data_IF_448018144329
#
_entry.id   IF_448018144329
#
_cell.length_a   1.000
_cell.length_b   1.000
_cell.length_c   1.000
_cell.angle_alpha   90.00
_cell.angle_beta   90.00
_cell.angle_gamma   90.00
#
_symmetry.space_group_name_H-M   'P 1'
#
loop_
_entity.id
_entity.type
_entity.pdbx_description
1 polymer ?
#
# COMPACT_ATOMS: atom_id res chain seq x y z
N UNK A 1 17.20 9.57 17.19
CA UNK A 1 15.68 8.65 17.78
C UNK A 1 15.82 7.49 17.21
N UNK A 2 15.48 6.65 18.00
CA UNK A 2 14.83 5.44 17.60
C UNK A 2 13.56 5.10 16.63
N UNK A 3 13.24 4.59 15.93
CA UNK A 3 12.25 4.55 15.57
C UNK A 3 11.43 3.34 16.28
N UNK A 4 9.98 3.25 16.44
CA UNK A 4 9.34 2.33 17.15
C UNK A 4 9.16 1.28 16.43
N UNK A 5 9.28 -0.45 16.97
CA UNK A 5 9.53 -1.73 16.29
C UNK A 5 8.61 -2.05 15.46
N UNK A 6 7.30 -0.80 15.54
CA UNK A 6 5.98 -1.06 14.52
C UNK A 6 6.65 -0.71 13.29
N UNK A 7 6.94 0.51 13.37
CA UNK A 7 7.33 1.46 12.34
C UNK A 7 8.44 0.75 11.47
N UNK A 8 9.51 0.55 12.09
CA UNK A 8 11.04 0.04 11.81
C UNK A 8 10.01 -1.59 10.43
N UNK A 9 9.03 -2.39 12.01
CA UNK A 9 8.64 -3.87 10.34
C UNK A 9 7.22 -2.82 9.73
N UNK A 10 7.08 -2.00 9.82
CA UNK A 10 6.14 -1.64 8.53
C UNK A 10 6.98 -1.47 7.68
N UNK A 11 8.12 -0.36 7.38
CA UNK A 11 8.99 -0.13 6.52
C UNK A 11 9.90 -1.17 6.13
N UNK A 12 10.34 -2.05 6.95
CA UNK A 12 11.14 -3.15 6.45
C UNK A 12 9.69 -4.20 5.06
N UNK A 13 8.38 -4.15 5.87
CA UNK A 13 7.69 -5.17 5.21
C UNK A 13 7.53 -4.02 3.41
N UNK A 14 7.07 -3.03 3.76
CA UNK A 14 7.23 -2.19 2.25
C UNK A 14 8.75 -2.15 0.86
N UNK A 15 10.08 -2.67 1.76
CA UNK A 15 10.75 -2.93 0.97
C UNK A 15 10.93 -3.91 0.60
N UNK A 16 10.11 -5.01 1.05
CA UNK A 16 10.07 -6.35 0.81
C UNK A 16 8.99 -6.30 -0.63
N UNK A 17 7.65 -5.76 0.13
CA UNK A 17 6.76 -6.05 -1.01
C UNK A 17 7.27 -5.05 -2.18
N UNK A 18 7.88 -3.49 -2.39
CA UNK A 18 8.33 -3.25 -3.51
C UNK A 18 9.37 -4.17 -4.24
N UNK A 19 10.33 -4.84 -3.86
CA UNK A 19 11.61 -5.27 -4.20
C UNK A 19 10.39 -7.00 -4.97
N UNK A 20 9.55 -7.02 -4.44
CA UNK A 20 8.75 -8.47 -4.94
C UNK A 20 7.76 -8.45 -6.20
N UNK A 21 7.40 -6.95 -6.19
CA UNK A 21 6.52 -5.91 -7.00
C UNK A 21 7.33 -6.29 -8.62
N UNK A 22 8.62 -5.60 -7.89
CA UNK A 22 9.72 -5.73 -9.53
C UNK A 22 10.75 -6.64 -9.91
N UNK A 23 10.51 -8.00 -8.94
CA UNK A 23 10.65 -9.06 -9.73
C UNK A 23 9.28 -9.53 -10.56
N UNK A 24 8.25 -9.15 -10.25
CA UNK A 24 6.78 -9.70 -11.12
C UNK A 24 6.58 -8.42 -11.85
N UNK A 25 7.89 -7.64 -12.59
CA UNK A 25 7.83 -6.56 -13.37
C UNK A 25 6.89 -5.13 -13.73
N UNK A 26 6.74 -5.47 -12.18
CA UNK A 26 5.81 -4.04 -11.61
C UNK A 26 7.24 -2.96 -11.91
N UNK A 27 6.48 -1.62 -12.15
CA UNK A 27 7.35 -0.46 -12.51
C UNK A 27 7.08 0.75 -11.59
N UNK A 28 7.83 0.50 -10.41
CA UNK A 28 7.57 1.03 -9.16
C UNK A 28 7.61 2.61 -9.29
N UNK A 29 6.54 3.66 -9.04
CA UNK A 29 6.15 5.09 -9.54
C UNK A 29 6.82 5.90 -7.80
N UNK A 30 6.15 5.50 -6.48
CA UNK A 30 6.32 6.09 -5.66
C UNK A 30 5.97 5.12 -4.51
N UNK A 31 6.61 5.29 -3.46
CA UNK A 31 7.11 4.86 -1.97
C UNK A 31 6.38 5.82 -0.78
N UNK A 32 5.40 5.29 0.21
CA UNK A 32 5.33 6.32 1.02
C UNK A 32 4.81 7.52 0.51
N UNK A 33 3.75 8.02 -0.44
CA UNK A 33 3.31 9.55 -1.16
C UNK A 33 2.02 9.36 0.41
N UNK A 34 2.40 10.41 0.72
CA UNK A 34 1.39 11.30 1.42
C UNK A 34 0.80 12.40 0.76
N UNK A 35 -0.31 12.63 0.79
CA UNK A 35 -1.06 13.95 -0.02
C UNK A 35 -2.09 14.24 0.48
N UNK A 36 -2.79 15.60 0.56
CA UNK A 36 -3.93 16.19 1.11
C UNK A 36 -5.06 15.58 0.44
N UNK A 37 -6.19 15.20 1.12
CA UNK A 37 -7.23 14.53 0.65
C UNK A 37 -8.60 15.45 1.47
N UNK A 38 -8.30 16.37 1.77
CA UNK A 38 -9.37 17.46 1.96
C UNK A 38 -8.80 18.13 3.42
N UNK A 39 -9.97 18.77 4.25
CA UNK A 39 -10.12 19.10 5.87
C UNK A 39 -11.08 18.15 6.22
N UNK A 40 -11.08 18.83 7.82
CA UNK A 40 -12.07 18.12 8.48
C UNK A 40 -12.56 19.03 9.11
N UNK A 41 -13.80 19.03 9.82
CA UNK A 41 -14.42 19.77 10.38
C UNK A 41 -14.10 21.20 11.13
N UNK A 42 -12.89 21.01 11.71
CA UNK A 42 -11.99 22.02 12.38
C UNK A 42 -11.13 22.94 11.66
N UNK A 43 -11.34 22.77 10.08
CA UNK A 43 -10.77 23.06 9.12
C UNK A 43 -9.30 22.37 8.88
N UNK A 44 -8.85 21.38 9.59
CA UNK A 44 -7.37 21.28 9.53
C UNK A 44 -7.20 20.56 8.60
N UNK A 45 -5.92 20.21 7.75
CA UNK A 45 -5.86 19.47 6.70
C UNK A 45 -5.69 17.93 7.01
N UNK A 46 -6.61 17.08 6.42
CA UNK A 46 -6.34 16.15 6.30
C UNK A 46 -5.50 15.04 5.26
N UNK A 47 -4.40 14.40 5.84
CA UNK A 47 -3.82 13.78 4.66
C UNK A 47 -4.23 12.60 4.43
N UNK A 48 -3.28 11.69 3.59
CA UNK A 48 -4.12 10.18 3.41
C UNK A 48 -2.21 10.23 2.81
N UNK A 49 -2.01 8.26 3.23
CA UNK A 49 -1.06 7.98 2.67
C UNK A 49 -1.32 6.77 1.93
N UNK A 50 -0.68 6.57 0.89
CA UNK A 50 -0.89 5.54 -0.28
C UNK A 50 1.18 4.52 -0.60
N UNK A 51 0.81 3.21 0.43
CA UNK A 51 2.17 2.41 0.40
C UNK A 51 3.13 2.36 -0.61
N UNK A 52 2.32 1.96 -1.77
CA UNK A 52 3.26 1.76 -2.76
C UNK A 52 2.19 2.47 -4.02
N UNK A 53 2.98 3.30 -5.20
CA UNK A 53 2.74 3.10 -6.59
C UNK A 53 3.09 2.63 -7.60
N UNK A 54 2.44 2.04 -8.54
CA UNK A 54 3.63 1.34 -9.64
C UNK A 54 2.39 0.65 -10.46
N UNK A 55 3.26 0.86 -11.94
CA UNK A 55 2.74 0.60 -13.16
C UNK A 55 2.95 -1.20 -13.02
N UNK A 56 1.92 -2.09 -13.56
CA UNK A 56 1.70 -3.37 -14.13
C UNK A 56 1.12 -3.00 -15.61
N UNK A 57 1.95 -2.97 -16.61
CA UNK A 57 1.75 -2.81 -18.12
C UNK A 57 0.69 -1.14 -17.89
N UNK A 58 -0.29 -1.14 -18.49
CA UNK A 58 -0.60 0.04 -18.53
C UNK A 58 -1.30 0.55 -17.17
N UNK A 59 -1.52 -0.28 -16.85
CA UNK A 59 -2.58 -0.74 -15.37
C UNK A 59 -1.29 0.27 -14.18
N UNK A 60 -2.60 1.49 -13.71
CA UNK A 60 -1.72 1.91 -12.26
C UNK A 60 -2.41 1.33 -11.11
N UNK A 61 -1.61 0.82 -10.34
CA UNK A 61 -1.86 0.32 -8.95
C UNK A 61 -1.48 0.87 -8.31
N UNK A 62 -2.68 0.79 -7.32
CA UNK A 62 -2.45 1.67 -5.86
C UNK A 62 -1.91 0.65 -5.13
N UNK A 63 -0.68 0.42 -3.86
CA UNK A 63 -0.81 -0.97 -3.24
C UNK A 63 -0.80 -1.00 -2.03
N UNK A 64 -2.23 -1.41 -1.30
CA UNK A 64 -1.86 -1.37 0.41
C UNK A 64 -0.44 -2.24 0.47
N UNK A 65 0.31 -2.30 1.57
CA UNK A 65 0.90 -3.10 2.39
C UNK A 65 0.69 -3.74 3.90
N UNK A 66 0.54 -5.08 3.61
CA UNK A 66 0.43 -5.42 5.45
C UNK A 66 1.10 -6.17 5.97
N UNK A 67 1.80 -6.35 6.83
CA UNK A 67 3.24 -6.59 7.39
C UNK A 67 2.88 -7.05 8.54
N UNK A 68 3.02 -7.99 8.78
CA UNK A 68 3.05 -9.07 10.23
C UNK A 68 3.97 -9.71 10.38
N UNK A 69 4.88 -9.55 11.83
CA UNK A 69 5.84 -10.52 12.58
C UNK A 69 4.76 -11.57 13.12
N UNK A 70 5.51 -12.94 12.88
CA UNK A 70 4.72 -14.33 13.57
C UNK A 70 6.19 -15.07 13.36
N UNK A 71 5.99 -16.29 14.15
CA UNK A 71 6.70 -17.19 14.81
C UNK A 71 6.75 -18.41 13.93
N UNK A 72 5.59 -18.63 13.20
CA UNK A 72 5.22 -19.30 12.13
C UNK A 72 4.58 -18.61 11.34
N UNK A 73 4.13 -19.60 9.54
CA UNK A 73 3.26 -19.16 8.63
C UNK A 73 2.05 -19.33 8.95
N UNK A 74 1.64 -18.97 8.96
CA UNK A 74 0.06 -18.93 9.29
C UNK A 74 -0.66 -18.29 8.10
N UNK A 75 -1.23 -18.45 7.01
CA UNK A 75 -2.06 -17.57 5.64
C UNK A 75 -2.59 -16.30 6.35
N UNK A 76 -2.20 -15.45 5.83
CA UNK A 76 -2.61 -14.25 6.39
C UNK A 76 -3.90 -14.02 6.50
N UNK A 77 -4.60 -13.40 7.21
CA UNK A 77 -6.04 -12.90 6.54
C UNK A 77 -5.93 -11.27 6.31
N UNK A 78 -6.60 -11.20 5.34
CA UNK A 78 -6.50 -9.80 5.17
C UNK A 78 -7.60 -9.28 4.98
N UNK A 79 -7.76 -8.44 5.72
CA UNK A 79 -8.96 -7.96 6.52
C UNK A 79 -8.96 -5.95 5.93
N UNK A 80 -9.31 -5.39 5.36
CA UNK A 80 -9.74 -4.34 4.72
C UNK A 80 -10.65 -3.64 5.01
N UNK A 81 -10.56 -3.17 5.93
CA UNK A 81 -12.43 -2.68 6.00
C UNK A 81 -12.73 -1.59 5.57
N UNK A 82 -14.05 -1.32 5.60
CA UNK A 82 -14.70 -0.39 4.42
C UNK A 82 -13.95 1.02 4.84
N UNK A 83 -14.24 1.31 6.01
CA UNK A 83 -13.11 2.74 6.33
C UNK A 83 -11.91 3.09 6.04
N UNK A 84 -11.45 1.80 5.92
CA UNK A 84 -9.50 1.93 5.20
C UNK A 84 -9.91 1.91 3.69
N UNK A 85 -10.38 1.31 2.63
CA UNK A 85 -11.03 1.44 1.42
C UNK A 85 -11.35 2.44 1.11
N UNK A 86 -12.33 3.44 1.77
CA UNK A 86 -12.61 4.68 1.71
C UNK A 86 -10.92 6.24 1.90
N UNK A 87 -10.61 5.44 2.41
CA UNK A 87 -9.41 6.29 2.57
C UNK A 87 -8.39 6.13 1.53
N UNK A 88 -8.02 4.86 1.22
CA UNK A 88 -7.31 4.53 0.24
C UNK A 88 -8.21 4.96 -1.22
N UNK A 89 -9.09 5.05 -1.19
CA UNK A 89 -9.78 5.37 -2.78
C UNK A 89 -10.16 6.87 -2.59
N UNK A 90 -9.85 7.84 -1.75
CA UNK A 90 -9.69 9.02 -1.59
C UNK A 90 -8.47 9.38 -2.03
N UNK A 91 -7.02 9.06 -1.64
CA UNK A 91 -5.85 8.76 -1.76
C UNK A 91 -5.65 8.72 -3.21
N UNK A 92 -6.20 8.14 -3.97
CA UNK A 92 -6.01 7.68 -4.96
C UNK A 92 -6.49 8.62 -6.09
N UNK A 93 -7.72 9.01 -5.64
CA UNK A 93 -8.19 10.12 -6.38
C UNK A 93 -7.38 11.37 -6.85
N UNK A 94 -7.25 11.67 -5.37
CA UNK A 94 -6.24 13.04 -4.91
C UNK A 94 -4.94 12.86 -5.90
N UNK A 95 -4.51 12.17 -6.02
CA UNK A 95 -3.30 11.42 -6.51
C UNK A 95 -3.39 11.16 -8.18
N UNK A 96 -4.43 10.85 -8.68
CA UNK A 96 -5.09 11.07 -10.25
C UNK A 96 -5.27 12.10 -10.85
N UNK A 97 -6.05 13.10 -9.69
CA UNK A 97 -5.98 14.48 -9.98
C UNK A 97 -4.90 15.45 -10.42
N UNK A 98 -3.92 15.26 -8.71
CA UNK A 98 -2.40 15.89 -8.97
C UNK A 98 -1.55 15.89 -9.76
N UNK A 99 -1.53 14.78 -10.70
CA UNK A 99 -0.74 14.45 -11.81
C UNK A 99 -1.48 14.11 -12.99
N UNK A 100 -3.08 14.21 -13.38
CA UNK A 100 -3.41 14.65 -14.44
C UNK A 100 -3.66 13.65 -14.69
N UNK A 101 -3.85 12.46 -14.24
CA UNK A 101 -4.10 11.07 -14.52
C UNK A 101 -5.70 10.63 -14.63
N UNK A 102 -6.63 11.45 -15.05
CA UNK A 102 -8.23 11.31 -14.32
C UNK A 102 -8.41 10.12 -15.35
N UNK A 103 -8.03 10.17 -16.56
CA UNK A 103 -8.58 8.85 -17.39
C UNK A 103 -7.73 7.47 -17.43
N UNK A 104 -6.85 7.91 -16.75
CA UNK A 104 -5.95 6.53 -16.57
C UNK A 104 -6.64 5.54 -16.00
N UNK A 105 -6.13 4.20 -16.44
CA UNK A 105 -7.13 2.73 -15.76
C UNK A 105 -6.41 2.46 -14.36
N UNK A 106 -6.74 2.28 -13.40
CA UNK A 106 -6.10 1.61 -12.18
C UNK A 106 -6.64 0.78 -11.46
N UNK A 107 -6.21 0.33 -10.51
CA UNK A 107 -6.87 -0.42 -9.54
C UNK A 107 -6.04 -0.48 -8.16
N UNK A 108 -6.53 -1.27 -7.39
CA UNK A 108 -6.31 -1.74 -5.56
C UNK A 108 -5.93 -2.97 -5.58
N UNK A 109 -4.21 -3.15 -5.13
CA UNK A 109 -3.62 -4.44 -4.90
C UNK A 109 -3.59 -4.48 -3.84
N UNK A 110 -3.25 -5.29 -3.12
CA UNK A 110 -2.62 -5.46 -1.72
C UNK A 110 -1.17 -6.67 -1.62
N UNK A 111 -0.41 -6.18 -0.95
CA UNK A 111 0.72 -7.01 -0.80
C UNK A 111 0.84 -7.52 0.72
N UNK A 112 1.36 -8.41 1.02
CA UNK A 112 0.89 -9.08 2.53
C UNK A 112 2.21 -9.55 2.43
N UNK A 113 3.20 -8.98 3.89
CA UNK A 113 4.63 -9.28 4.38
C UNK A 113 4.02 -10.15 5.24
N UNK A 114 4.75 -11.30 5.57
CA UNK A 114 5.19 -12.19 6.68
C UNK A 114 6.58 -12.41 7.04
N UNK A 115 7.16 -11.92 8.07
CA UNK A 115 8.27 -11.68 8.87
C UNK A 115 8.29 -12.64 10.24
N UNK A 116 9.06 -14.12 10.18
CA UNK A 116 9.39 -14.93 10.95
C UNK A 116 11.21 -15.03 10.91
N UNK A 117 11.18 -14.91 12.21
CA UNK A 117 12.83 -14.90 12.45
C UNK A 117 13.45 -15.79 12.22
N UNK A 118 13.04 -17.45 11.64
CA UNK A 118 13.85 -18.58 11.86
C UNK A 118 13.46 -18.93 9.73
N UNK A 119 12.94 -17.90 9.81
CA UNK A 119 12.36 -18.20 7.99
C UNK A 119 12.45 -16.54 7.30
N UNK A 120 12.73 -17.41 5.83
CA UNK A 120 12.72 -16.22 5.05
C UNK A 120 11.51 -15.67 5.03
N UNK A 121 10.99 -14.52 4.69
CA UNK A 121 9.95 -13.15 4.38
C UNK A 121 9.29 -14.03 3.52
N UNK A 122 7.80 -13.97 3.73
CA UNK A 122 6.73 -14.92 2.99
C UNK A 122 5.67 -13.45 2.29
N UNK A 123 5.82 -13.23 0.57
CA UNK A 123 5.46 -11.87 0.45
C UNK A 123 3.93 -12.54 -1.03
N UNK A 124 2.80 -12.37 -0.52
CA UNK A 124 1.94 -12.22 -1.02
C UNK A 124 1.29 -11.08 -1.96
N UNK A 125 0.84 -11.02 -3.80
CA UNK A 125 0.29 -10.40 -3.87
C UNK A 125 -1.39 -10.70 -4.19
N UNK A 126 -1.82 -9.81 -3.92
CA UNK A 126 -3.44 -9.70 -4.22
C UNK A 126 -4.10 -9.01 -5.09
N UNK A 127 -4.17 -9.05 -6.63
CA UNK A 127 -4.40 -7.86 -7.57
C UNK A 127 -6.04 -7.53 -7.37
N UNK A 128 -6.09 -6.85 -7.28
CA UNK A 128 -7.44 -5.86 -7.53
C UNK A 128 -8.33 -6.33 -6.51
N UNK A 129 -8.01 -6.18 -5.30
CA UNK A 129 -8.46 -6.83 -4.14
C UNK A 129 -9.91 -5.91 -3.52
N UNK A 130 -9.81 -5.13 -4.17
CA UNK A 130 -11.19 -4.85 -3.93
C UNK A 130 -11.37 -3.25 -5.03
N UNK A 131 -12.46 -3.08 -5.02
CA UNK A 131 -13.00 -1.82 -5.89
C UNK A 131 -13.98 -0.75 -4.94
N UNK A 132 -14.11 0.76 -5.54
CA UNK A 132 -14.48 1.45 -4.91
C UNK A 132 -15.79 2.19 -5.62
#
# INVERSE_FOLDING_TARGET
>A
MPTSPGIELGKLGEAYAAAYLEQLGYQLVAANFTLAVGRNLRGAVVNAEIDLVAYEHNTLCFVEVKTRASDWFAPPQVNIDLRKRRQIARAARAYLQLFELEAQSYRFDVVTVVLAESEPPRVDLLRNYFTT
#
